data_IF_003511150479
#
_entry.id   IF_003511150479
#
_cell.length_a   1.000
_cell.length_b   1.000
_cell.length_c   1.000
_cell.angle_alpha   90.00
_cell.angle_beta   90.00
_cell.angle_gamma   90.00
#
_symmetry.space_group_name_H-M   'P 1'
#
loop_
_entity.id
_entity.type
_entity.pdbx_description
1 polymer ?
#
# COMPACT_ATOMS: atom_id res chain seq x y z
N UNK A 1 52.29 -39.51 -33.38
CA UNK A 1 53.42 -39.54 -31.99
C UNK A 1 54.24 -37.99 -31.44
N UNK A 2 53.45 -37.28 -30.50
CA UNK A 2 52.31 -36.34 -30.12
C UNK A 2 52.49 -35.62 -29.37
N UNK A 3 51.45 -34.62 -29.25
CA UNK A 3 50.94 -33.65 -28.27
C UNK A 3 50.13 -32.64 -28.45
N UNK A 4 48.22 -33.00 -28.49
CA UNK A 4 47.45 -32.95 -27.53
C UNK A 4 47.38 -31.92 -26.46
N UNK A 5 46.96 -30.79 -26.28
CA UNK A 5 46.89 -29.98 -25.65
C UNK A 5 45.78 -30.05 -25.10
N UNK A 6 45.08 -30.70 -23.52
CA UNK A 6 43.92 -30.97 -22.92
C UNK A 6 43.01 -29.46 -22.27
N UNK A 7 41.62 -29.57 -22.64
CA UNK A 7 40.75 -28.85 -22.16
C UNK A 7 40.37 -28.73 -20.68
N UNK A 8 40.56 -27.91 -20.00
CA UNK A 8 40.27 -27.61 -18.35
C UNK A 8 39.36 -26.92 -18.27
N UNK A 9 38.48 -28.14 -18.16
CA UNK A 9 36.66 -27.66 -17.39
C UNK A 9 36.98 -27.09 -16.05
N UNK A 10 37.05 -25.75 -15.74
CA UNK A 10 37.20 -25.47 -14.58
C UNK A 10 35.49 -25.33 -14.04
N UNK A 11 35.67 -26.17 -13.21
CA UNK A 11 33.97 -26.77 -11.84
C UNK A 11 33.83 -25.31 -11.25
N UNK A 12 33.39 -24.66 -11.28
CA UNK A 12 32.56 -23.61 -10.31
C UNK A 12 31.74 -24.02 -9.08
N UNK A 13 32.24 -24.18 -8.18
CA UNK A 13 31.88 -24.81 -6.90
C UNK A 13 30.87 -23.70 -6.41
N UNK A 14 30.26 -23.86 -6.39
CA UNK A 14 28.61 -23.72 -5.89
C UNK A 14 28.91 -23.12 -4.47
N UNK A 15 28.35 -21.83 -4.08
CA UNK A 15 28.78 -21.51 -2.62
C UNK A 15 27.79 -21.74 -1.43
N UNK A 16 28.33 -22.18 -0.32
CA UNK A 16 27.74 -23.17 0.89
C UNK A 16 26.58 -21.98 1.05
N UNK A 17 25.29 -22.91 1.72
CA UNK A 17 24.53 -21.55 2.13
C UNK A 17 24.51 -21.45 3.68
N UNK A 18 24.56 -20.13 4.16
CA UNK A 18 24.68 -19.57 4.83
C UNK A 18 23.87 -20.30 6.14
N UNK A 19 24.71 -20.68 7.07
CA UNK A 19 24.16 -21.53 8.56
C UNK A 19 23.09 -20.73 9.11
N UNK A 20 21.87 -21.18 9.22
CA UNK A 20 20.63 -20.89 9.59
C UNK A 20 20.87 -20.06 11.31
N UNK A 21 21.01 -19.09 11.71
CA UNK A 21 21.35 -18.93 13.03
C UNK A 21 20.02 -19.32 13.96
N UNK A 22 20.27 -20.72 14.80
CA UNK A 22 19.56 -21.36 15.35
C UNK A 22 18.83 -20.58 16.42
N UNK A 23 17.77 -19.56 16.49
CA UNK A 23 17.82 -18.82 17.76
C UNK A 23 17.90 -19.83 18.82
N UNK A 24 18.38 -18.84 19.70
CA UNK A 24 19.15 -19.22 20.65
C UNK A 24 18.38 -19.62 22.08
N UNK A 25 18.06 -20.87 22.34
CA UNK A 25 16.90 -21.81 22.88
C UNK A 25 16.97 -20.84 24.52
N UNK A 26 15.96 -20.43 25.04
CA UNK A 26 16.07 -19.96 26.74
C UNK A 26 16.09 -20.55 27.45
N UNK A 27 17.07 -20.28 28.73
CA UNK A 27 18.54 -21.11 29.08
C UNK A 27 17.50 -21.68 30.75
N UNK A 28 16.08 -20.75 30.80
CA UNK A 28 14.89 -21.37 31.46
C UNK A 28 13.69 -21.38 31.29
N UNK A 29 12.84 -22.56 31.22
CA UNK A 29 11.44 -21.87 30.91
C UNK A 29 10.46 -21.78 31.87
N UNK A 30 9.22 -20.71 31.86
CA UNK A 30 7.86 -20.67 33.03
C UNK A 30 7.61 -21.96 33.52
N UNK A 31 6.67 -22.02 34.58
CA UNK A 31 6.16 -22.60 35.14
C UNK A 31 4.77 -23.70 33.58
N UNK A 32 4.33 -22.77 33.76
CA UNK A 32 2.82 -22.96 32.52
C UNK A 32 3.84 -23.72 31.25
N UNK A 33 4.85 -23.05 30.96
CA UNK A 33 5.46 -23.83 29.60
C UNK A 33 6.40 -25.32 29.83
N UNK A 34 6.76 -25.32 30.81
CA UNK A 34 7.41 -26.53 31.18
C UNK A 34 6.62 -27.66 31.36
N UNK A 35 5.13 -27.27 32.09
CA UNK A 35 3.95 -28.61 32.27
C UNK A 35 3.67 -28.58 31.20
N UNK A 36 3.77 -27.85 30.08
CA UNK A 36 3.02 -28.28 28.84
C UNK A 36 3.97 -28.62 27.58
N UNK A 37 5.35 -28.73 28.32
CA UNK A 37 6.73 -29.33 27.57
C UNK A 37 6.95 -28.39 26.18
N UNK A 38 6.81 -27.09 26.23
CA UNK A 38 6.14 -25.83 24.67
C UNK A 38 7.95 -25.41 24.97
N UNK A 39 8.65 -24.97 23.70
CA UNK A 39 9.43 -23.98 23.82
C UNK A 39 8.77 -22.60 24.57
N UNK A 40 9.63 -22.48 25.22
CA UNK A 40 9.50 -20.79 26.43
C UNK A 40 10.96 -19.56 25.82
N UNK A 41 10.18 -18.33 26.03
CA UNK A 41 11.22 -17.18 25.72
C UNK A 41 11.45 -16.31 26.62
N UNK A 42 10.73 -16.78 27.59
CA UNK A 42 10.79 -16.04 29.21
C UNK A 42 12.07 -15.11 29.02
N UNK A 43 13.16 -15.74 28.91
CA UNK A 43 14.45 -14.74 29.05
C UNK A 43 14.80 -13.69 28.08
N UNK A 44 13.96 -13.78 27.37
CA UNK A 44 13.88 -12.61 26.15
C UNK A 44 12.83 -12.13 26.20
N UNK A 45 11.85 -11.54 27.12
CA UNK A 45 11.10 -11.20 27.53
C UNK A 45 10.54 -10.38 28.71
N UNK A 46 10.35 -9.06 28.77
CA UNK A 46 10.62 -8.04 29.90
C UNK A 46 9.82 -8.42 30.56
N UNK A 47 8.36 -9.09 30.52
CA UNK A 47 7.50 -9.06 31.65
C UNK A 47 6.94 -10.85 31.89
N UNK A 48 6.19 -11.66 30.22
CA UNK A 48 5.70 -12.66 30.22
C UNK A 48 6.21 -13.33 28.88
N UNK A 49 6.46 -14.77 28.59
CA UNK A 49 6.63 -15.51 27.86
C UNK A 49 5.80 -14.99 26.61
N UNK A 50 5.78 -15.75 25.25
CA UNK A 50 4.59 -15.07 24.38
C UNK A 50 3.63 -16.09 24.41
N UNK A 51 4.04 -17.46 24.75
CA UNK A 51 2.34 -18.53 25.09
C UNK A 51 2.01 -18.21 26.06
N UNK A 52 2.13 -17.73 27.10
CA UNK A 52 1.74 -17.16 28.20
C UNK A 52 0.75 -16.03 28.32
N UNK A 53 1.32 -15.25 27.27
CA UNK A 53 0.81 -13.98 26.85
C UNK A 53 -0.75 -14.45 26.02
N UNK A 54 -0.39 -15.50 24.76
CA UNK A 54 -1.46 -15.78 24.42
C UNK A 54 -2.87 -16.23 24.93
N UNK A 55 -2.03 -17.18 25.94
CA UNK A 55 -3.36 -18.06 26.92
C UNK A 55 -3.95 -17.63 27.86
N UNK A 56 -3.49 -15.89 28.05
CA UNK A 56 -4.10 -15.01 29.15
C UNK A 56 -3.67 -16.10 30.51
N UNK A 57 -2.09 -16.26 30.55
CA UNK A 57 -2.33 -17.24 31.92
C UNK A 57 -0.70 -16.33 32.37
N UNK A 58 -0.69 -16.54 34.17
CA UNK A 58 0.81 -15.75 34.85
C UNK A 58 2.01 -16.46 34.69
N UNK A 59 2.40 -15.53 33.82
CA UNK A 59 4.02 -16.65 33.81
C UNK A 59 4.70 -16.72 35.02
N UNK A 60 4.89 -17.49 35.69
CA UNK A 60 5.58 -17.64 36.59
C UNK A 60 7.67 -18.70 36.30
N UNK A 61 8.03 -17.84 36.68
CA UNK A 61 9.66 -18.47 36.72
C UNK A 61 9.73 -18.29 38.20
N UNK A 62 10.08 -20.30 38.22
CA UNK A 62 11.04 -20.42 39.83
C UNK A 62 12.12 -20.29 40.03
N UNK A 63 12.66 -18.68 40.49
CA UNK A 63 14.19 -18.88 40.73
C UNK A 63 14.47 -19.22 42.62
N UNK A 64 15.03 -20.44 41.99
CA UNK A 64 15.87 -21.24 43.44
C UNK A 64 16.92 -20.27 42.97
N UNK A 65 16.88 -19.46 44.56
CA UNK A 65 18.13 -18.70 44.49
C UNK A 65 19.43 -19.91 45.61
N UNK A 66 20.55 -20.30 45.19
CA UNK A 66 21.72 -20.90 46.13
C UNK A 66 21.50 -19.66 46.78
N UNK A 67 21.45 -19.71 47.75
CA UNK A 67 22.68 -18.83 49.09
C UNK A 67 23.46 -20.04 49.28
N UNK A 68 24.71 -19.49 49.09
CA UNK A 68 25.56 -19.08 49.79
C UNK A 68 25.44 -18.30 50.73
N UNK A 69 24.79 -17.71 52.15
CA UNK A 69 25.28 -17.08 52.97
C UNK A 69 24.42 -17.47 54.23
N UNK A 70 25.35 -17.56 55.27
CA UNK A 70 25.05 -17.53 56.68
C UNK A 70 24.62 -16.48 57.21
N UNK A 71 22.95 -16.44 57.88
CA UNK A 71 22.73 -16.04 59.00
C UNK A 71 22.61 -14.81 59.37
N UNK A 72 21.76 -14.04 59.56
CA UNK A 72 21.10 -13.00 60.42
C UNK A 72 19.74 -12.54 60.58
N UNK A 73 19.10 -13.51 61.12
CA UNK A 73 18.02 -13.08 62.29
C UNK A 73 17.44 -11.12 61.93
N UNK A 74 16.00 -11.56 61.79
CA UNK A 74 14.85 -11.17 62.58
C UNK A 74 13.57 -11.41 62.27
N UNK A 75 12.70 -11.62 62.77
CA UNK A 75 11.09 -12.46 62.26
C UNK A 75 9.93 -11.04 63.10
N UNK A 76 9.01 -11.44 63.21
CA UNK A 76 7.84 -10.91 62.01
C UNK A 76 7.11 -9.83 62.32
N UNK A 77 5.75 -9.64 61.50
CA UNK A 77 3.94 -9.20 62.20
C UNK A 77 3.76 -9.51 60.71
N UNK A 78 3.08 -10.97 60.42
CA UNK A 78 1.37 -10.96 60.59
C UNK A 78 0.67 -9.86 60.96
N UNK A 79 -0.45 -10.19 59.67
CA UNK A 79 -2.02 -10.43 59.93
C UNK A 79 -2.63 -10.72 58.65
N UNK A 80 -2.98 -11.61 57.90
CA UNK A 80 -4.72 -12.39 57.86
C UNK A 80 -5.77 -11.39 58.26
N UNK A 81 -6.95 -11.82 57.21
CA UNK A 81 -7.58 -13.49 57.00
C UNK A 81 -8.36 -12.79 55.51
N UNK A 82 -8.54 -13.94 54.92
CA UNK A 82 -10.19 -13.73 54.32
C UNK A 82 -11.68 -13.83 54.99
N UNK A 83 -12.44 -13.47 54.53
CA UNK A 83 -13.28 -14.38 53.03
C UNK A 83 -14.95 -13.74 53.14
N UNK A 84 -15.63 -13.99 52.12
CA UNK A 84 -16.80 -14.18 51.31
C UNK A 84 -18.20 -13.31 52.02
N UNK A 85 -18.47 -13.19 50.14
CA UNK A 85 -20.22 -13.17 49.80
C UNK A 85 -21.01 -12.48 50.44
N UNK A 86 -22.00 -11.93 49.45
CA UNK A 86 -23.61 -11.26 49.05
C UNK A 86 -23.93 -11.17 49.99
N UNK A 87 -25.33 -10.44 49.68
CA UNK A 87 -25.93 -9.19 48.16
C UNK A 87 -27.10 -8.31 48.78
N UNK A 88 -27.04 -7.12 48.30
CA UNK A 88 -27.79 -6.16 47.36
C UNK A 88 -29.36 -5.77 48.08
N UNK A 89 -29.73 -4.27 48.01
CA UNK A 89 -29.96 -3.70 46.77
C UNK A 89 -30.03 -1.96 46.34
N UNK A 90 -30.81 -1.70 45.15
CA UNK A 90 -30.67 -0.56 44.72
C UNK A 90 -31.00 0.36 44.68
N UNK A 91 -30.46 1.64 44.10
CA UNK A 91 -30.79 2.77 43.22
C UNK A 91 -30.29 2.98 41.90
N UNK A 92 -30.41 3.18 40.86
CA UNK A 92 -30.82 4.23 39.94
C UNK A 92 -30.31 5.57 39.13
N UNK A 93 -29.72 5.13 37.84
CA UNK A 93 -29.40 6.65 37.42
C UNK A 93 -28.15 6.68 37.46
N UNK A 94 -27.40 6.75 36.37
CA UNK A 94 -27.60 7.45 34.57
C UNK A 94 -26.31 6.79 33.70
N UNK A 95 -27.04 6.40 32.60
CA UNK A 95 -26.14 5.73 31.57
C UNK A 95 -26.56 6.38 30.17
N UNK A 96 -25.14 8.18 29.97
CA UNK A 96 -25.19 8.65 29.02
C UNK A 96 -23.84 8.67 28.77
N UNK A 97 -23.53 8.09 27.91
CA UNK A 97 -22.27 8.72 26.83
C UNK A 97 -21.92 7.76 25.53
N UNK A 98 -22.99 7.23 24.98
CA UNK A 98 -23.17 6.36 23.57
C UNK A 98 -24.73 6.24 22.88
N UNK A 99 -25.23 7.49 23.01
CA UNK A 99 -26.30 7.55 21.31
C UNK A 99 -26.37 9.58 21.51
N UNK A 100 -25.37 9.94 20.72
CA UNK A 100 -25.57 11.13 20.01
C UNK A 100 -25.17 10.55 18.78
N UNK A 101 -25.84 10.34 17.75
CA UNK A 101 -26.30 11.00 16.31
C UNK A 101 -27.42 10.02 15.55
N UNK A 102 -28.32 10.17 15.94
CA UNK A 102 -29.44 9.96 15.35
C UNK A 102 -30.50 10.18 15.88
N UNK A 103 -31.18 11.78 14.98
CA UNK A 103 -32.40 11.99 15.13
C UNK A 103 -32.62 13.31 13.92
N UNK A 104 -32.93 13.25 12.99
CA UNK A 104 -34.03 14.40 12.08
C UNK A 104 -33.92 15.64 12.03
N UNK A 105 -34.19 16.28 11.00
CA UNK A 105 -34.71 17.57 10.47
C UNK A 105 -35.33 16.91 9.16
N UNK A 106 -36.71 17.24 9.50
CA UNK A 106 -37.26 17.35 7.79
C UNK A 106 -36.75 18.71 7.11
N UNK A 107 -36.52 18.32 5.58
CA UNK A 107 -37.35 18.86 4.73
C UNK A 107 -36.52 19.88 3.92
N UNK A 108 -35.87 19.38 3.30
CA UNK A 108 -35.61 20.11 1.17
C UNK A 108 -35.13 19.52 0.28
N UNK A 109 -35.72 19.82 -0.99
CA UNK A 109 -36.36 19.57 -2.25
C UNK A 109 -35.38 18.51 -2.64
N UNK A 110 -36.93 17.68 -3.51
CA UNK A 110 -36.59 17.13 -4.81
C UNK A 110 -35.38 17.40 -5.86
N UNK A 111 -34.38 16.84 -5.66
CA UNK A 111 -33.58 16.85 -7.01
C UNK A 111 -33.89 15.83 -8.04
N UNK A 112 -33.94 16.72 -8.95
CA UNK A 112 -34.50 16.08 -10.40
C UNK A 112 -33.83 14.53 -10.59
N UNK A 113 -34.47 13.35 -10.86
CA UNK A 113 -33.93 12.12 -11.28
C UNK A 113 -32.70 12.17 -12.34
N UNK A 114 -31.67 11.41 -12.85
CA UNK A 114 -30.81 11.14 -13.33
C UNK A 114 -31.40 10.39 -14.86
N UNK A 115 -31.96 11.24 -16.00
CA UNK A 115 -32.57 10.56 -17.26
C UNK A 115 -31.55 8.86 -17.18
N UNK A 116 -32.92 7.96 -16.95
CA UNK A 116 -32.08 6.66 -17.44
C UNK A 116 -31.29 6.76 -18.93
N UNK A 117 -30.57 6.22 -19.23
CA UNK A 117 -30.15 5.81 -20.20
C UNK A 117 -31.30 4.59 -20.80
N UNK A 118 -31.78 5.01 -21.79
CA UNK A 118 -32.36 4.44 -22.79
C UNK A 118 -31.99 3.20 -23.63
N UNK A 119 -31.87 1.84 -23.25
CA UNK A 119 -31.54 1.07 -24.29
C UNK A 119 -32.60 0.44 -24.76
N UNK A 120 -32.07 -0.30 -26.22
CA UNK A 120 -33.65 -1.02 -27.04
C UNK A 120 -33.79 -1.95 -26.33
N UNK A 121 -34.96 -2.74 -26.15
CA UNK A 121 -35.22 -3.38 -25.49
C UNK A 121 -34.93 -5.07 -25.99
N UNK A 122 -34.48 -5.59 -25.13
CA UNK A 122 -33.29 -6.65 -25.87
C UNK A 122 -34.07 -7.85 -24.81
N UNK A 123 -34.77 -9.26 -25.31
CA UNK A 123 -34.94 -10.51 -24.46
C UNK A 123 -34.17 -10.88 -23.56
N UNK A 124 -34.60 -10.50 -22.19
CA UNK A 124 -34.13 -11.28 -20.89
C UNK A 124 -34.46 -12.74 -21.34
N UNK A 125 -32.98 -13.34 -21.52
CA UNK A 125 -32.57 -14.96 -21.25
C UNK A 125 -31.24 -15.38 -21.49
N UNK A 126 -30.40 -14.44 -21.66
CA UNK A 126 -28.94 -14.89 -21.63
C UNK A 126 -28.50 -13.39 -21.46
N UNK A 127 -28.25 -12.86 -20.30
CA UNK A 127 -27.36 -11.47 -20.23
C UNK A 127 -25.66 -11.84 -20.66
N UNK A 128 -25.32 -11.32 -21.46
CA UNK A 128 -23.58 -11.33 -21.06
C UNK A 128 -23.24 -10.26 -20.24
N UNK A 129 -22.60 -10.45 -18.65
CA UNK A 129 -22.29 -9.89 -18.15
C UNK A 129 -20.98 -8.85 -18.71
N UNK A 130 -20.18 -9.31 -19.33
CA UNK A 130 -19.40 -8.14 -19.81
C UNK A 130 -19.76 -7.85 -21.65
N UNK A 131 -19.13 -6.58 -21.36
CA UNK A 131 -19.00 -5.74 -23.03
C UNK A 131 -17.77 -5.65 -23.31
N UNK A 132 -17.55 -6.16 -24.14
CA UNK A 132 -16.01 -5.25 -25.37
C UNK A 132 -15.64 -4.20 -25.23
N UNK A 133 -14.66 -3.74 -24.62
CA UNK A 133 -13.51 -2.22 -24.60
C UNK A 133 -14.68 -1.24 -25.76
N UNK A 134 -14.49 -1.72 -26.82
CA UNK A 134 -14.79 -0.88 -27.74
C UNK A 134 -16.31 0.04 -27.80
N UNK A 135 -17.10 -0.69 -27.01
CA UNK A 135 -18.44 -0.25 -27.05
C UNK A 135 -18.47 1.16 -26.73
N UNK A 136 -17.23 1.13 -25.55
CA UNK A 136 -17.31 2.37 -24.62
C UNK A 136 -16.64 4.03 -24.94
N UNK A 137 -16.35 4.77 -25.99
CA UNK A 137 -16.27 5.78 -26.57
C UNK A 137 -14.92 6.67 -26.07
N UNK A 138 -14.78 6.45 -24.40
CA UNK A 138 -13.89 6.99 -23.51
C UNK A 138 -12.54 6.17 -23.38
N UNK A 139 -12.52 5.00 -24.02
CA UNK A 139 -11.84 4.03 -23.87
C UNK A 139 -10.98 3.97 -24.84
N UNK A 140 -9.48 2.79 -24.61
CA UNK A 140 -8.57 2.83 -25.86
C UNK A 140 -7.54 1.35 -24.98
N UNK A 141 -6.90 1.43 -26.27
CA UNK A 141 -5.71 0.41 -25.84
C UNK A 141 -4.60 1.14 -26.92
N UNK A 142 -3.49 1.54 -26.13
CA UNK A 142 -2.37 2.57 -26.78
C UNK A 142 -1.97 1.53 -28.01
N UNK A 143 -1.24 0.65 -27.42
CA UNK A 143 -0.35 -0.12 -28.31
C UNK A 143 -0.85 -1.31 -29.17
N UNK A 144 -2.39 -1.87 -28.98
CA UNK A 144 -2.97 -3.03 -29.68
C UNK A 144 -2.30 -3.41 -30.86
N UNK A 145 -2.43 -1.99 -32.10
CA UNK A 145 -2.00 -2.35 -33.53
C UNK A 145 -0.41 -2.71 -33.38
N UNK A 146 0.58 -2.85 -31.91
CA UNK A 146 1.85 -3.25 -32.32
C UNK A 146 1.93 -4.25 -31.99
N UNK A 147 1.17 -4.61 -31.23
CA UNK A 147 0.99 -6.55 -30.56
C UNK A 147 1.14 -7.57 -31.55
N UNK A 148 1.61 -8.21 -31.01
CA UNK A 148 1.36 -9.51 -32.43
C UNK A 148 -0.08 -10.18 -32.07
N UNK A 149 -0.54 -10.97 -33.25
CA UNK A 149 -1.68 -11.68 -33.12
C UNK A 149 -2.09 -12.99 -31.83
N UNK A 150 -1.10 -13.43 -31.85
CA UNK A 150 -1.43 -13.94 -30.57
C UNK A 150 -1.43 -14.06 -29.35
N UNK A 151 -0.47 -12.93 -29.06
CA UNK A 151 -0.95 -11.88 -27.59
C UNK A 151 -2.26 -11.56 -27.71
N UNK A 152 -2.56 -10.68 -29.05
CA UNK A 152 -4.00 -10.17 -28.85
C UNK A 152 -5.04 -11.29 -28.30
N UNK A 153 -4.96 -12.64 -29.02
CA UNK A 153 -6.03 -13.81 -29.04
C UNK A 153 -6.18 -14.03 -27.79
N UNK A 154 -4.37 -14.67 -26.80
CA UNK A 154 -3.98 -14.72 -25.43
C UNK A 154 -5.29 -13.60 -24.37
N UNK A 155 -4.83 -12.85 -24.86
CA UNK A 155 -5.50 -11.28 -23.98
C UNK A 155 -6.98 -11.52 -24.23
N UNK A 156 -7.62 -11.57 -25.14
CA UNK A 156 -8.96 -11.81 -25.35
C UNK A 156 -9.56 -12.60 -24.53
N UNK A 157 -8.57 -14.12 -24.81
CA UNK A 157 -9.25 -15.13 -24.56
C UNK A 157 -9.30 -15.12 -22.51
N UNK A 158 -7.88 -14.32 -22.50
CA UNK A 158 -7.87 -13.81 -20.56
C UNK A 158 -8.81 -12.64 -20.31
N UNK A 159 -10.32 -12.44 -21.39
CA UNK A 159 -10.94 -11.64 -21.24
C UNK A 159 -10.32 -10.08 -20.54
N UNK A 160 -9.17 -9.53 -21.13
CA UNK A 160 -8.76 -8.43 -20.49
C UNK A 160 -9.20 -7.05 -21.54
N UNK A 161 -10.15 -7.76 -22.67
CA UNK A 161 -10.73 -6.57 -23.67
C UNK A 161 -12.08 -6.75 -22.84
N UNK A 162 -12.98 -7.14 -21.79
CA UNK A 162 -13.85 -7.08 -21.46
C UNK A 162 -14.13 -6.45 -20.03
N UNK A 163 -15.55 -6.05 -20.36
CA UNK A 163 -15.59 -5.23 -19.15
C UNK A 163 -16.94 -4.97 -18.60
N UNK A 164 -17.85 -4.73 -16.97
CA UNK A 164 -18.78 -4.72 -16.84
C UNK A 164 -19.72 -3.89 -17.46
N UNK A 165 -21.17 -4.12 -17.41
CA UNK A 165 -21.87 -3.28 -18.41
C UNK A 165 -21.87 -1.81 -17.47
N UNK A 166 -22.46 -1.05 -18.26
CA UNK A 166 -22.46 0.39 -18.30
C UNK A 166 -23.23 0.83 -16.73
N UNK A 167 -23.94 0.18 -16.42
CA UNK A 167 -25.00 0.67 -14.79
C UNK A 167 -23.57 -0.25 -13.97
N UNK A 168 -23.18 -1.16 -13.77
CA UNK A 168 -22.03 -1.43 -12.75
C UNK A 168 -21.33 -1.01 -13.42
N UNK A 169 -20.41 -0.69 -13.91
CA UNK A 169 -19.31 0.27 -14.85
C UNK A 169 -19.16 1.55 -13.60
N UNK A 170 -20.31 2.31 -13.88
CA UNK A 170 -20.94 3.57 -13.12
C UNK A 170 -20.78 3.11 -11.86
N UNK A 171 -21.41 2.18 -11.19
CA UNK A 171 -21.04 1.92 -9.70
C UNK A 171 -19.98 1.44 -9.29
N UNK A 172 -18.94 1.10 -10.22
CA UNK A 172 -17.70 0.78 -9.40
C UNK A 172 -16.65 1.86 -9.31
N UNK A 173 -16.76 2.99 -10.42
CA UNK A 173 -16.14 3.89 -11.12
C UNK A 173 -16.60 4.95 -9.80
N UNK A 174 -17.41 4.82 -9.33
CA UNK A 174 -18.23 6.06 -7.95
C UNK A 174 -17.93 5.16 -6.76
N UNK A 175 -17.88 3.57 -7.03
CA UNK A 175 -16.86 3.30 -5.43
C UNK A 175 -15.58 3.71 -5.53
N UNK A 176 -15.29 3.26 -6.37
CA UNK A 176 -13.55 3.94 -6.57
C UNK A 176 -13.13 5.47 -6.45
N UNK A 177 -13.66 6.59 -6.93
CA UNK A 177 -13.75 7.81 -6.55
C UNK A 177 -14.40 8.00 -4.98
N UNK A 178 -14.94 6.93 -4.48
CA UNK A 178 -15.92 7.61 -3.53
C UNK A 178 -14.79 7.04 -1.77
N UNK A 179 -14.37 5.75 -2.29
CA UNK A 179 -13.54 4.73 -1.00
C UNK A 179 -12.26 5.08 -1.02
N UNK A 180 -11.83 4.54 -2.73
CA UNK A 180 -10.35 4.65 -2.51
C UNK A 180 -9.47 6.32 -2.50
N UNK A 181 -10.00 7.21 -3.79
CA UNK A 181 -9.56 8.29 -4.53
C UNK A 181 -9.03 9.16 -2.93
N UNK A 182 -9.70 9.38 -2.02
CA UNK A 182 -9.30 10.10 -0.50
C UNK A 182 -8.35 9.88 0.08
N UNK A 183 -7.49 8.17 0.13
CA UNK A 183 -6.81 7.93 0.93
C UNK A 183 -5.43 7.80 -0.57
N UNK A 184 -5.47 7.74 -1.58
CA UNK A 184 -4.95 7.80 -2.65
C UNK A 184 -5.34 8.51 -3.96
N UNK A 185 -5.08 9.45 -4.05
CA UNK A 185 -5.57 10.65 -5.13
C UNK A 185 -4.57 10.81 -6.25
N UNK A 186 -4.64 9.37 -7.00
CA UNK A 186 -3.53 9.23 -7.94
C UNK A 186 -4.25 9.30 -8.73
N UNK A 187 -5.53 9.41 -9.66
CA UNK A 187 -6.25 9.93 -10.59
C UNK A 187 -6.95 11.38 -10.52
N UNK A 188 -6.74 12.15 -11.47
CA UNK A 188 -7.43 13.14 -11.12
C UNK A 188 -8.55 13.28 -11.81
N UNK A 189 -9.79 13.31 -10.99
CA UNK A 189 -11.45 13.34 -10.30
C UNK A 189 -11.76 13.48 -11.69
N UNK A 190 -11.63 15.47 -11.93
CA UNK A 190 -12.74 16.17 -12.57
C UNK A 190 -12.18 15.83 -14.04
N UNK A 191 -10.81 15.56 -14.32
CA UNK A 191 -10.08 15.14 -15.62
C UNK A 191 -10.85 13.71 -16.32
N UNK A 192 -11.25 12.88 -15.11
CA UNK A 192 -11.50 11.87 -15.89
C UNK A 192 -13.21 11.65 -15.90
N UNK A 193 -13.93 12.29 -15.00
CA UNK A 193 -15.42 12.46 -14.98
C UNK A 193 -15.87 13.41 -16.57
N UNK A 194 -14.77 14.29 -16.67
CA UNK A 194 -14.95 14.57 -17.97
C UNK A 194 -14.41 14.09 -19.54
N UNK A 195 -13.80 13.13 -19.23
CA UNK A 195 -14.13 11.86 -20.43
C UNK A 195 -15.21 10.83 -20.34
N UNK A 196 -15.26 10.41 -18.83
CA UNK A 196 -16.29 9.23 -18.86
C UNK A 196 -17.61 9.97 -18.97
N UNK A 197 -17.85 10.78 -19.15
CA UNK A 197 -19.45 11.43 -19.74
C UNK A 197 -19.61 11.92 -20.80
N UNK A 198 -19.97 11.44 -22.08
CA UNK A 198 -20.33 11.77 -23.33
C UNK A 198 -20.63 13.12 -23.41
N UNK A 199 -21.92 13.54 -22.44
CA UNK A 199 -22.21 15.05 -22.43
C UNK A 199 -21.46 15.79 -21.97
N UNK A 200 -20.18 15.74 -21.50
CA UNK A 200 -19.05 16.50 -21.17
C UNK A 200 -17.71 16.54 -22.43
N UNK A 201 -17.62 15.33 -22.89
CA UNK A 201 -16.43 15.28 -23.67
C UNK A 201 -16.63 16.14 -24.89
N UNK A 202 -16.02 17.59 -24.52
CA UNK A 202 -16.10 18.23 -25.17
C UNK A 202 -15.14 18.72 -26.57
N UNK A 203 -15.13 17.46 -27.68
CA UNK A 203 -14.34 17.33 -28.71
C UNK A 203 -12.61 17.16 -28.31
N UNK A 204 -12.35 17.17 -27.19
CA UNK A 204 -10.96 16.41 -26.74
C UNK A 204 -11.25 15.35 -26.98
N UNK A 205 -10.08 14.66 -27.78
CA UNK A 205 -9.92 13.12 -28.53
C UNK A 205 -9.10 12.31 -26.86
N UNK A 206 -9.27 12.77 -25.64
CA UNK A 206 -8.42 12.00 -24.60
C UNK A 206 -9.59 11.00 -24.32
N UNK A 207 -8.73 9.93 -23.89
CA UNK A 207 -9.51 8.30 -23.77
C UNK A 207 -9.04 7.63 -22.85
N UNK A 208 -9.56 7.18 -21.93
CA UNK A 208 -9.20 6.57 -20.37
C UNK A 208 -8.11 5.10 -21.03
N UNK A 209 -7.07 5.05 -20.74
CA UNK A 209 -6.46 3.60 -21.04
C UNK A 209 -7.06 2.12 -20.05
N UNK A 210 -7.00 0.99 -21.03
CA UNK A 210 -8.02 0.22 -20.52
C UNK A 210 -7.53 -0.57 -19.30
N UNK A 211 -5.89 -0.14 -19.13
CA UNK A 211 -5.20 -0.90 -17.79
C UNK A 211 -5.66 0.12 -16.86
N UNK A 212 -5.20 1.02 -16.79
CA UNK A 212 -6.15 2.09 -16.04
C UNK A 212 -7.28 1.89 -15.38
N UNK A 213 -8.40 1.90 -15.97
CA UNK A 213 -9.79 1.43 -15.65
C UNK A 213 -9.98 0.12 -15.10
N UNK A 214 -8.48 -0.83 -15.38
CA UNK A 214 -8.70 -2.42 -14.70
C UNK A 214 -8.34 -2.23 -13.50
N UNK A 215 -7.11 -1.18 -13.84
CA UNK A 215 -6.62 -1.10 -12.18
C UNK A 215 -7.51 -0.47 -11.08
N UNK A 216 -8.08 0.66 -11.30
CA UNK A 216 -9.40 0.95 -10.71
C UNK A 216 -10.40 0.27 -10.22
N UNK A 217 -11.38 -0.60 -11.13
CA UNK A 217 -11.89 -1.59 -10.70
C UNK A 217 -11.39 -2.84 -9.76
N UNK A 218 -10.41 -3.18 -10.01
CA UNK A 218 -9.53 -3.97 -8.84
C UNK A 218 -10.12 -3.30 -7.35
N UNK A 219 -9.40 -2.41 -7.61
CA UNK A 219 -9.53 -1.34 -6.38
C UNK A 219 -11.00 -1.26 -6.03
N UNK A 220 -11.79 -1.28 -7.11
CA UNK A 220 -13.11 -0.39 -6.70
C UNK A 220 -14.19 -2.16 -5.76
N UNK A 221 -13.73 -3.17 -6.10
CA UNK A 221 -14.25 -4.52 -5.93
C UNK A 221 -14.10 -4.63 -4.43
N UNK A 222 -13.19 -3.81 -3.77
CA UNK A 222 -13.86 -3.90 -2.56
C UNK A 222 -14.21 -3.18 -1.25
N UNK A 223 -15.02 -2.23 -2.32
CA UNK A 223 -16.23 -1.21 -1.69
C UNK A 223 -17.65 -1.33 -2.12
N UNK A 224 -17.80 -2.58 -2.69
CA UNK A 224 -19.17 -2.74 -3.73
C UNK A 224 -19.65 -3.81 -3.24
N UNK A 225 -21.23 -3.63 -2.99
CA UNK A 225 -22.13 -4.83 -2.17
C UNK A 225 -22.15 -6.06 -2.99
N UNK A 226 -22.61 -7.14 -2.17
CA UNK A 226 -22.66 -8.65 -3.25
C UNK A 226 -23.42 -8.74 -4.68
N UNK A 227 -24.78 -7.63 -4.32
CA UNK A 227 -25.40 -7.23 -5.81
C UNK A 227 -24.93 -6.89 -6.99
N UNK A 228 -24.10 -5.55 -6.68
CA UNK A 228 -22.88 -5.54 -7.84
C UNK A 228 -22.07 -6.67 -8.44
N UNK A 229 -21.19 -7.57 -7.87
CA UNK A 229 -20.73 -8.50 -7.60
C UNK A 229 -21.45 -9.83 -8.42
N UNK A 230 -22.42 -10.22 -8.16
CA UNK A 230 -23.33 -10.89 -9.10
C UNK A 230 -23.82 -10.74 -10.09
N UNK A 231 -23.82 -9.72 -10.48
CA UNK A 231 -24.06 -8.91 -11.76
C UNK A 231 -22.92 -8.55 -12.86
N UNK A 232 -21.43 -9.09 -12.12
CA UNK A 232 -20.31 -9.53 -13.07
C UNK A 232 -20.06 -10.85 -13.13
N UNK A 233 -21.07 -11.46 -12.19
CA UNK A 233 -20.84 -13.35 -12.37
C UNK A 233 -19.58 -13.53 -11.29
N UNK A 234 -19.42 -12.97 -10.53
CA UNK A 234 -18.19 -12.89 -9.44
C UNK A 234 -19.80 -13.52 -8.04
N UNK A 235 -18.64 -14.52 -7.69
CA UNK A 235 -19.02 -14.99 -5.78
C UNK A 235 -19.06 -14.24 -4.87
N UNK A 236 -17.49 -13.52 -5.43
CA UNK A 236 -17.13 -12.89 -4.02
C UNK A 236 -16.19 -11.82 -4.24
N UNK A 237 -16.37 -10.62 -3.58
CA UNK A 237 -15.63 -9.45 -4.00
C UNK A 237 -14.19 -9.47 -3.82
N UNK A 238 -13.53 -11.31 -3.51
CA UNK A 238 -11.77 -11.21 -3.45
C UNK A 238 -12.30 -12.04 -4.88
N UNK A 239 -12.68 -12.89 -5.48
CA UNK A 239 -12.88 -13.23 -7.11
C UNK A 239 -12.47 -12.24 -7.75
N UNK A 240 -14.08 -11.37 -7.90
CA UNK A 240 -13.55 -9.64 -8.91
C UNK A 240 -12.34 -8.97 -8.62
N UNK A 241 -11.96 -9.28 -7.26
CA UNK A 241 -10.36 -8.69 -7.76
C UNK A 241 -9.63 -9.03 -7.77
N UNK A 242 -9.42 -10.34 -7.82
CA UNK A 242 -8.31 -11.48 -8.47
C UNK A 242 -8.29 -11.18 -9.68
N UNK A 243 -10.16 -11.50 -10.41
CA UNK A 243 -9.96 -11.23 -11.69
C UNK A 243 -9.32 -9.74 -12.50
N UNK A 244 -9.88 -8.58 -11.87
CA UNK A 244 -9.48 -7.51 -12.30
C UNK A 244 -7.70 -7.33 -11.79
N UNK A 245 -7.40 -7.61 -10.98
CA UNK A 245 -5.79 -7.44 -10.25
C UNK A 245 -4.93 -8.69 -12.06
N UNK A 246 -5.37 -9.74 -12.36
CA UNK A 246 -5.08 -10.30 -13.23
C UNK A 246 -5.01 -10.02 -14.77
N UNK A 247 -6.19 -9.41 -14.89
CA UNK A 247 -5.94 -8.66 -16.21
C UNK A 247 -5.80 -7.52 -16.06
N UNK A 248 -5.31 -6.92 -15.63
CA UNK A 248 -4.04 -5.34 -15.13
C UNK A 248 -3.06 -5.94 -15.52
N UNK A 249 -2.55 -7.34 -14.19
CA UNK A 249 -1.01 -7.59 -14.90
C UNK A 249 -1.04 -7.73 -16.51
N UNK A 250 -1.60 -8.54 -16.71
CA UNK A 250 -1.15 -9.08 -18.04
C UNK A 250 -1.55 -8.07 -19.13
N UNK A 251 -2.52 -7.00 -19.11
CA UNK A 251 -2.25 -5.37 -19.78
C UNK A 251 -0.88 -4.85 -19.60
N UNK A 252 -0.27 -5.03 -18.45
CA UNK A 252 0.78 -4.38 -17.49
C UNK A 252 2.12 -5.51 -18.55
N UNK A 253 2.09 -6.35 -18.41
CA UNK A 253 3.08 -7.14 -18.63
C UNK A 253 2.89 -7.93 -19.97
N UNK A 254 2.09 -7.64 -21.11
CA UNK A 254 2.22 -6.82 -22.64
C UNK A 254 2.25 -5.70 -23.27
N UNK A 255 2.88 -4.59 -22.05
CA UNK A 255 3.79 -3.45 -22.64
C UNK A 255 2.01 -2.77 -23.31
N UNK A 256 0.74 -2.86 -23.42
CA UNK A 256 -0.40 -2.58 -23.80
C UNK A 256 -0.09 -0.66 -23.64
N UNK A 257 0.62 -0.23 -22.75
CA UNK A 257 0.18 1.54 -22.28
C UNK A 257 1.82 1.63 -22.29
N UNK A 258 2.44 2.79 -23.10
CA UNK A 258 3.73 3.27 -22.75
C UNK A 258 3.33 4.73 -21.95
N UNK A 259 2.38 5.31 -21.68
CA UNK A 259 2.75 6.51 -20.94
C UNK A 259 2.90 6.21 -19.71
N UNK A 260 4.25 7.06 -19.18
CA UNK A 260 5.11 6.39 -17.41
C UNK A 260 3.78 6.74 -16.82
N UNK A 261 3.53 8.38 -17.11
CA UNK A 261 1.93 8.89 -16.04
C UNK A 261 0.67 7.55 -15.59
N UNK A 262 0.27 7.26 -17.25
CA UNK A 262 -0.41 5.99 -17.06
C UNK A 262 0.16 4.84 -16.42
N UNK A 263 1.31 4.05 -16.45
CA UNK A 263 2.12 3.56 -15.71
C UNK A 263 2.28 3.21 -14.35
N UNK A 264 2.50 4.85 -14.22
CA UNK A 264 2.85 4.90 -12.42
C UNK A 264 1.61 4.69 -11.55
N UNK A 265 0.46 4.97 -12.74
CA UNK A 265 -0.51 4.98 -11.74
C UNK A 265 -1.29 3.91 -11.66
N UNK A 266 -1.01 3.14 -12.76
CA UNK A 266 -1.27 1.53 -12.47
C UNK A 266 -0.55 0.63 -11.18
N UNK A 267 0.69 1.29 -11.31
CA UNK A 267 1.56 0.44 -10.35
C UNK A 267 1.35 1.01 -9.05
N UNK A 268 0.70 2.43 -8.51
CA UNK A 268 0.53 2.50 -7.48
C UNK A 268 -0.39 2.13 -6.93
N UNK A 269 -1.74 2.36 -7.40
CA UNK A 269 -2.88 1.26 -7.14
C UNK A 269 -2.62 -0.22 -6.92
N UNK A 270 -1.50 -0.94 -7.88
CA UNK A 270 -1.27 -2.44 -7.49
C UNK A 270 -0.44 -2.32 -6.34
N UNK A 271 0.09 -1.66 -5.89
CA UNK A 271 1.02 -1.40 -4.56
C UNK A 271 0.31 -1.20 -3.35
N UNK A 272 -0.47 -0.20 -3.29
CA UNK A 272 -1.52 -0.30 -2.43
C UNK A 272 -2.09 -1.28 -1.78
N UNK A 273 -3.53 -1.65 -3.02
CA UNK A 273 -4.37 -2.59 -2.85
C UNK A 273 -3.82 -3.88 -3.17
N UNK A 274 -2.90 -4.57 -3.34
CA UNK A 274 -2.43 -5.92 -3.56
C UNK A 274 -1.87 -6.77 -2.08
N UNK A 275 -2.73 -7.78 -2.01
CA UNK A 275 -2.39 -8.03 -0.37
C UNK A 275 -1.11 -9.06 -0.16
N UNK A 276 -0.97 -8.47 0.85
CA UNK A 276 0.92 -9.23 1.03
C UNK A 276 0.61 -10.47 1.80
N UNK A 277 0.52 -11.50 0.99
CA UNK A 277 0.54 -13.13 1.25
C UNK A 277 1.97 -12.65 1.69
N UNK A 278 2.07 -13.58 2.80
CA UNK A 278 3.16 -13.75 4.41
C UNK A 278 4.51 -14.32 3.84
N UNK A 279 4.78 -14.64 2.31
CA UNK A 279 5.87 -14.69 1.57
C UNK A 279 7.09 -13.86 1.77
N UNK A 280 8.22 -14.17 2.57
CA UNK A 280 9.37 -13.18 2.53
C UNK A 280 9.89 -13.11 1.68
N UNK A 281 9.55 -14.15 0.62
CA UNK A 281 10.72 -13.79 -0.45
C UNK A 281 10.24 -13.04 -1.72
N UNK A 282 9.14 -13.12 -1.69
CA UNK A 282 7.54 -12.63 -3.09
C UNK A 282 6.82 -10.92 -2.29
N UNK A 283 7.21 -10.09 -2.36
CA UNK A 283 6.89 -8.91 -2.08
C UNK A 283 5.84 -7.74 -3.86
N UNK A 284 4.72 -8.24 -4.09
CA UNK A 284 4.13 -7.84 -4.82
C UNK A 284 4.19 -6.30 -5.11
N UNK A 285 3.46 -6.01 -3.50
CA UNK A 285 3.48 -4.37 -3.45
C UNK A 285 4.89 -3.75 -3.72
N UNK A 286 6.21 -3.92 -3.01
CA UNK A 286 7.50 -3.38 -3.11
C UNK A 286 7.86 -3.17 -4.33
N UNK A 287 7.42 -3.82 -4.75
CA UNK A 287 7.91 -4.51 -6.52
C UNK A 287 7.16 -3.37 -7.80
N UNK A 288 6.28 -3.13 -7.60
CA UNK A 288 5.39 -2.22 -7.63
C UNK A 288 5.05 -0.75 -7.77
N UNK A 289 5.56 -0.60 -6.18
CA UNK A 289 5.78 0.47 -5.56
C UNK A 289 7.14 1.03 -5.98
N UNK A 290 8.14 0.21 -6.33
CA UNK A 290 9.37 0.52 -7.27
C UNK A 290 9.18 1.03 -8.40
N UNK A 291 8.21 0.05 -9.31
CA UNK A 291 8.11 0.53 -10.42
C UNK A 291 7.06 1.76 -11.00
N UNK A 292 6.19 2.02 -9.91
CA UNK A 292 5.54 3.43 -9.81
C UNK A 292 6.49 4.61 -9.45
N UNK A 293 7.42 4.23 -8.65
CA UNK A 293 9.02 5.80 -8.38
C UNK A 293 9.38 5.67 -9.58
N UNK A 294 10.03 4.83 -10.21
CA UNK A 294 10.98 4.54 -11.80
C UNK A 294 9.60 5.34 -12.84
N UNK A 295 8.46 5.02 -12.84
CA UNK A 295 7.83 5.45 -13.84
C UNK A 295 7.23 6.98 -13.83
N UNK A 296 7.60 7.82 -12.35
CA UNK A 296 6.94 8.48 -11.95
C UNK A 296 8.15 9.34 -12.63
N UNK A 297 9.68 9.07 -12.01
CA UNK A 297 10.77 9.68 -12.48
C UNK A 297 10.72 10.42 -13.74
N UNK A 298 10.56 8.94 -14.94
CA UNK A 298 10.79 9.34 -16.50
C UNK A 298 9.20 10.04 -16.69
N UNK A 299 8.37 10.40 -16.29
CA UNK A 299 7.29 11.51 -16.74
C UNK A 299 7.72 12.30 -16.19
N UNK A 300 8.25 13.10 -15.29
CA UNK A 300 9.08 14.09 -14.74
C UNK A 300 10.43 14.11 -15.28
N UNK A 301 11.24 13.38 -15.75
CA UNK A 301 11.96 13.89 -16.66
C UNK A 301 11.91 14.17 -18.36
N UNK A 302 10.73 13.02 -19.06
CA UNK A 302 10.63 13.17 -20.03
C UNK A 302 9.97 15.39 -19.96
N UNK A 303 8.80 15.27 -19.05
CA UNK A 303 8.37 17.00 -18.83
C UNK A 303 9.51 17.92 -18.66
N UNK A 304 10.36 17.82 -18.14
CA UNK A 304 11.49 18.16 -18.11
C UNK A 304 12.40 18.91 -19.22
N UNK A 305 12.78 17.56 -20.37
CA UNK A 305 13.41 17.55 -21.46
C UNK A 305 12.49 18.19 -22.65
N UNK A 306 11.18 18.07 -23.10
CA UNK A 306 10.70 18.70 -23.60
C UNK A 306 10.52 20.33 -23.43
N UNK A 307 11.65 21.19 -23.56
CA UNK A 307 11.72 22.85 -23.32
C UNK A 307 10.62 23.26 -24.60
N UNK A 308 10.72 22.27 -25.54
CA UNK A 308 10.00 23.36 -26.74
C UNK A 308 8.64 22.38 -27.02
N UNK A 309 7.61 23.84 -26.98
CA UNK A 309 5.86 23.38 -27.11
C UNK A 309 5.04 22.08 -26.61
N UNK A 310 4.37 22.79 -25.59
CA UNK A 310 3.55 21.90 -24.98
C UNK A 310 3.95 20.58 -24.33
N UNK A 311 4.49 20.63 -22.72
CA UNK A 311 4.82 19.38 -21.97
C UNK A 311 3.10 18.50 -22.31
N UNK A 312 3.51 17.19 -22.67
CA UNK A 312 2.55 16.16 -22.64
C UNK A 312 1.22 15.92 -21.71
N UNK A 313 1.82 16.07 -20.24
CA UNK A 313 1.90 15.89 -19.31
C UNK A 313 1.27 17.43 -18.29
N UNK A 314 0.21 17.06 -17.40
CA UNK A 314 -0.16 18.35 -16.77
C UNK A 314 0.82 18.57 -15.53
N UNK A 315 1.16 19.65 -15.65
CA UNK A 315 1.99 19.55 -14.15
C UNK A 315 1.23 19.85 -13.02
N UNK A 316 0.30 19.59 -13.01
CA UNK A 316 -0.44 19.47 -11.43
C UNK A 316 -0.41 17.72 -11.40
N UNK A 317 -0.54 16.88 -12.70
CA UNK A 317 -0.84 15.83 -12.17
C UNK A 317 0.17 14.81 -12.03
N UNK A 318 1.54 15.36 -12.43
CA UNK A 318 2.90 15.18 -12.06
C UNK A 318 3.22 15.40 -10.66
N UNK A 319 3.13 16.26 -10.05
CA UNK A 319 3.20 16.44 -8.40
C UNK A 319 2.48 15.63 -7.73
N UNK A 320 0.66 15.63 -7.85
CA UNK A 320 -0.01 14.34 -7.80
C UNK A 320 0.15 13.13 -7.77
N UNK A 321 1.00 12.80 -8.67
CA UNK A 321 1.29 11.22 -8.95
C UNK A 321 2.77 10.94 -8.15
N UNK A 322 3.92 12.09 -8.00
CA UNK A 322 5.17 12.41 -7.25
C UNK A 322 4.51 11.91 -5.75
N UNK A 323 3.60 13.21 -5.29
CA UNK A 323 2.96 13.41 -4.11
C UNK A 323 2.58 11.57 -3.62
N UNK A 324 1.88 11.14 -4.62
CA UNK A 324 1.12 10.07 -4.29
C UNK A 324 2.37 8.66 -3.89
N UNK A 325 3.55 8.97 -4.90
CA UNK A 325 4.40 8.18 -4.05
C UNK A 325 5.39 8.32 -2.74
N UNK A 326 5.39 9.42 -2.95
CA UNK A 326 6.07 9.79 -1.51
C UNK A 326 5.37 9.17 0.09
N UNK A 327 3.62 9.60 -0.32
CA UNK A 327 2.43 8.81 0.98
C UNK A 327 2.37 7.73 0.91
N UNK A 328 2.33 6.44 -0.35
CA UNK A 328 2.59 5.11 -0.56
C UNK A 328 4.20 4.75 -0.14
N UNK A 329 5.07 5.36 -0.11
CA UNK A 329 6.83 4.47 0.12
C UNK A 329 6.54 5.30 1.44
N UNK A 330 5.92 6.19 2.11
CA UNK A 330 5.75 6.14 3.73
C UNK A 330 5.42 4.89 4.34
N UNK A 331 4.06 5.21 3.60
CA UNK A 331 2.71 4.20 4.63
C UNK A 331 3.55 2.80 3.94
N UNK A 332 4.25 2.38 3.37
CA UNK A 332 5.12 1.02 3.13
C UNK A 332 5.83 0.73 3.54
N UNK A 333 7.01 1.76 4.06
CA UNK A 333 7.68 1.56 5.13
C UNK A 333 7.57 1.48 6.26
N UNK A 334 6.45 1.61 6.79
CA UNK A 334 5.94 1.78 7.98
C UNK A 334 5.47 0.44 8.05
N UNK A 335 4.31 -0.03 7.59
CA UNK A 335 3.74 -1.29 7.40
C UNK A 335 4.38 -2.46 7.19
N UNK A 336 5.68 -2.38 6.12
CA UNK A 336 6.66 -3.47 5.96
C UNK A 336 8.26 -3.30 7.28
N UNK A 337 8.18 -2.25 7.63
CA UNK A 337 9.04 -1.86 9.13
C UNK A 337 10.57 -2.17 7.91
N UNK A 338 10.87 -1.21 7.08
CA UNK A 338 11.44 -1.58 5.54
C UNK A 338 12.29 -0.36 5.58
N UNK A 339 14.04 0.04 5.35
CA UNK A 339 13.90 1.39 4.99
C UNK A 339 12.96 1.72 3.63
N UNK A 340 12.71 3.45 3.44
CA UNK A 340 12.32 4.49 2.46
C UNK A 340 12.76 3.62 0.95
N UNK A 341 12.30 3.39 0.07
CA UNK A 341 12.52 3.63 -1.60
C UNK A 341 12.94 4.93 -2.17
N UNK A 342 12.11 5.74 -1.17
CA UNK A 342 12.68 7.19 -1.94
C UNK A 342 13.31 8.05 -0.70
N UNK A 343 15.09 8.25 -1.18
CA UNK A 343 15.80 8.38 0.45
C UNK A 343 15.94 10.32 0.13
N UNK A 344 15.61 10.73 1.25
CA UNK A 344 16.20 12.26 1.31
C UNK A 344 16.81 13.19 -0.14
N UNK A 345 17.99 12.40 -0.62
CA UNK A 345 18.36 13.06 -1.67
C UNK A 345 17.14 13.31 -3.07
N UNK A 346 16.52 11.98 -3.01
CA UNK A 346 15.68 11.83 -4.51
C UNK A 346 14.50 13.10 -4.07
N UNK A 347 14.31 13.08 -3.09
CA UNK A 347 13.11 13.61 -2.89
C UNK A 347 13.14 15.16 -3.02
N UNK A 348 13.98 16.01 -2.23
CA UNK A 348 14.51 16.98 -2.19
C UNK A 348 14.79 17.57 -3.51
N UNK A 349 15.62 16.90 -4.57
CA UNK A 349 15.85 17.06 -5.95
C UNK A 349 14.73 17.59 -6.51
N UNK A 350 13.31 17.37 -6.26
CA UNK A 350 12.13 17.44 -6.68
C UNK A 350 11.22 18.51 -5.82
N UNK A 351 12.07 19.89 -5.20
CA UNK A 351 11.04 20.71 -4.22
C UNK A 351 9.81 20.98 -4.34
N UNK A 352 9.60 20.93 -5.68
CA UNK A 352 8.28 21.31 -5.83
C UNK A 352 6.86 20.44 -5.75
N UNK A 353 7.49 19.43 -5.76
CA UNK A 353 6.90 18.24 -5.60
C UNK A 353 6.45 17.55 -4.16
N UNK A 354 6.75 17.75 -3.37
CA UNK A 354 7.46 17.60 -1.99
C UNK A 354 6.12 17.20 -1.01
N UNK A 355 5.13 17.87 -1.46
CA UNK A 355 3.53 17.46 -0.70
C UNK A 355 2.79 17.62 -1.72
N UNK A 356 1.56 16.37 -1.43
CA UNK A 356 0.56 17.27 -2.30
C UNK A 356 -0.37 18.06 -1.96
N UNK A 357 -0.17 19.28 -2.38
CA UNK A 357 -0.94 20.63 -1.62
C UNK A 357 -1.97 20.95 -2.03
N UNK A 358 -3.24 21.89 -1.59
CA UNK A 358 -4.42 21.92 -2.03
C UNK A 358 -4.26 22.68 -3.50
N UNK A 359 -3.57 23.41 -3.35
CA UNK A 359 -3.29 23.47 -5.10
C UNK A 359 -3.42 22.66 -6.70
N UNK A 360 -2.85 21.47 -6.19
CA UNK A 360 -2.90 19.80 -6.73
C UNK A 360 -4.07 19.52 -6.67
N UNK A 361 -4.85 19.46 -6.05
CA UNK A 361 -6.13 19.03 -6.06
C UNK A 361 -7.72 19.82 -6.18
N UNK A 362 -6.89 20.98 -6.16
CA UNK A 362 -8.46 22.09 -5.71
C UNK A 362 -9.31 22.10 -7.28
N UNK A 363 -8.58 21.92 -8.67
CA UNK A 363 -9.78 21.63 -9.60
C UNK A 363 -11.20 20.79 -9.59
N UNK A 364 -10.60 19.93 -8.46
CA UNK A 364 -11.73 18.59 -8.54
C UNK A 364 -12.74 19.34 -7.50
N UNK A 365 -12.97 20.42 -6.94
CA UNK A 365 -13.80 21.32 -6.34
C UNK A 365 -14.80 21.45 -6.83
N UNK A 366 -16.15 20.87 -6.53
CA UNK A 366 -17.32 21.56 -7.54
C UNK A 366 -17.63 21.02 -8.89
N UNK A 367 -16.49 19.66 -9.36
CA UNK A 367 -16.40 18.51 -10.40
C UNK A 367 -17.01 17.50 -10.04
N UNK A 368 -16.51 16.27 -8.64
CA UNK A 368 -16.95 15.80 -8.13
C UNK A 368 -18.26 15.08 -8.57
N UNK A 369 -18.35 13.62 -8.67
CA UNK A 369 -19.50 13.29 -8.76
C UNK A 369 -20.23 12.43 -7.84
N UNK A 370 -19.27 12.09 -6.66
CA UNK A 370 -19.03 11.38 -5.60
C UNK A 370 -19.67 12.41 -4.34
N UNK A 371 -18.82 13.35 -4.07
CA UNK A 371 -18.65 14.36 -3.16
C UNK A 371 -19.29 15.72 -3.14
N UNK A 372 -20.48 16.44 -1.98
CA UNK A 372 -20.26 17.89 -2.17
C UNK A 372 -19.41 18.80 -1.90
N UNK A 373 -19.37 20.19 -2.35
CA UNK A 373 -18.38 20.73 -2.53
C UNK A 373 -17.39 20.92 -1.12
N UNK A 374 -18.57 21.19 0.31
CA UNK A 374 -17.64 21.04 1.24
C UNK A 374 -16.86 19.81 2.60
N UNK A 375 -17.67 18.55 1.74
CA UNK A 375 -17.00 17.04 1.68
C UNK A 375 -15.27 16.66 0.97
N UNK A 376 -15.76 17.70 -0.43
CA UNK A 376 -14.45 17.54 -1.26
C UNK A 376 -13.28 18.63 -0.65
N UNK A 377 -13.94 19.66 0.15
CA UNK A 377 -12.70 20.70 0.32
C UNK A 377 -11.93 20.12 1.67
N UNK A 378 -12.60 19.54 2.53
CA UNK A 378 -12.75 18.68 3.95
C UNK A 378 -11.68 17.30 3.67
N UNK A 379 -11.96 16.72 2.85
CA UNK A 379 -10.59 15.40 2.07
C UNK A 379 -9.71 16.19 1.67
N UNK A 380 -9.79 17.23 0.89
CA UNK A 380 -8.05 17.86 0.19
C UNK A 380 -7.14 18.35 1.27
N UNK A 381 -8.04 19.34 2.38
CA UNK A 381 -7.60 19.87 3.60
C UNK A 381 -6.56 18.05 4.50
N UNK A 382 -7.98 17.37 4.41
CA UNK A 382 -7.09 16.11 5.08
C UNK A 382 -5.86 15.53 4.82
N UNK A 383 -5.85 15.52 2.90
CA UNK A 383 -4.55 15.46 2.40
C UNK A 383 -3.44 16.36 2.75
N UNK A 384 -3.92 17.32 2.73
CA UNK A 384 -2.27 18.53 2.88
C UNK A 384 -1.87 17.90 4.26
N UNK A 385 -2.55 18.07 5.49
CA UNK A 385 -2.32 17.49 7.05
C UNK A 385 -1.64 16.01 6.41
N UNK A 386 -2.07 15.36 6.24
CA UNK A 386 -1.42 13.77 5.89
C UNK A 386 0.38 14.03 5.09
N UNK A 387 0.29 14.77 4.46
CA UNK A 387 1.46 15.34 3.30
C UNK A 387 2.53 15.66 4.63
N UNK A 388 1.63 16.94 5.26
CA UNK A 388 2.72 17.30 6.18
C UNK A 388 3.59 16.15 7.39
N UNK A 389 2.13 15.48 7.66
CA UNK A 389 2.40 14.32 8.78
C UNK A 389 3.49 13.53 8.23
N UNK A 390 3.09 12.99 7.01
CA UNK A 390 4.51 12.34 6.22
C UNK A 390 5.71 13.21 5.60
N UNK A 391 6.45 14.21 5.52
CA UNK A 391 7.65 14.86 5.37
C UNK A 391 7.77 14.77 7.02
N UNK A 392 7.12 14.97 7.98
CA UNK A 392 7.79 14.34 9.47
C UNK A 392 8.22 12.45 9.76
N UNK A 393 7.02 12.29 9.33
CA UNK A 393 7.36 11.01 9.66
C UNK A 393 8.74 10.10 8.75
N UNK A 394 8.59 10.64 7.73
CA UNK A 394 9.52 10.40 6.84
C UNK A 394 11.28 10.81 7.01
N UNK A 395 11.38 11.92 8.10
CA UNK A 395 12.48 11.63 8.56
C UNK A 395 12.80 10.70 9.97
N UNK A 396 11.48 10.75 10.87
CA UNK A 396 11.59 9.57 11.48
C UNK A 396 11.92 8.00 11.21
N UNK A 397 11.92 8.12 9.70
CA UNK A 397 12.30 6.44 9.60
C UNK A 397 13.34 6.31 9.18
N UNK A 398 13.99 7.47 8.48
CA UNK A 398 15.33 7.71 7.77
C UNK A 398 16.13 7.02 9.15
N UNK A 399 15.57 7.58 10.39
CA UNK A 399 16.49 7.11 11.47
C UNK A 399 16.22 5.93 12.24
N UNK A 400 14.92 5.39 11.97
CA UNK A 400 14.67 3.68 12.58
C UNK A 400 15.01 2.97 11.32
N UNK A 401 15.73 2.85 10.07
CA UNK A 401 15.69 2.02 9.24
C UNK A 401 16.89 2.94 8.18
N UNK A 402 17.97 2.92 9.25
CA UNK A 402 19.34 3.45 8.23
C UNK A 402 19.30 2.90 6.77
N UNK A 403 19.32 3.55 5.66
CA UNK A 403 19.97 2.84 4.72
C UNK A 403 21.18 2.50 4.81
N UNK A 404 21.74 1.30 4.92
CA UNK A 404 22.96 1.21 4.91
C UNK A 404 23.59 1.49 3.89
N UNK A 405 24.88 1.98 3.72
CA UNK A 405 26.30 2.26 3.34
C UNK A 405 25.76 2.79 2.02
N UNK A 406 26.15 4.21 1.88
CA UNK A 406 27.09 4.98 1.28
C UNK A 406 27.64 5.68 2.78
N UNK A 407 28.63 5.18 2.66
CA UNK A 407 30.13 5.73 3.56
C UNK A 407 30.51 6.75 2.58
N UNK A 408 29.74 7.91 3.27
CA UNK A 408 30.54 9.59 2.77
C UNK A 408 32.12 9.21 2.66
N UNK A 409 32.35 8.97 1.26
CA UNK A 409 33.49 9.64 0.75
C UNK A 409 34.03 10.67 1.29
N UNK A 410 34.45 10.89 2.62
CA UNK A 410 34.84 12.18 3.34
C UNK A 410 35.71 12.35 2.36
N UNK A 411 35.80 13.81 1.75
CA UNK A 411 36.99 14.16 0.98
C UNK A 411 38.00 14.78 2.12
N UNK A 412 38.77 13.60 2.33
CA UNK A 412 40.40 14.34 3.03
C UNK A 412 40.94 14.84 2.24
N UNK A 413 41.01 16.03 1.89
CA UNK A 413 42.27 16.74 0.98
C UNK A 413 41.84 18.07 1.90
N UNK A 414 42.54 18.36 2.57
CA UNK A 414 43.74 18.95 3.26
C UNK A 414 44.72 19.71 4.36
N UNK A 415 46.21 18.97 4.03
CA UNK A 415 47.40 19.48 5.05
C UNK A 415 46.82 19.23 6.37
N UNK A 416 48.00 19.11 7.35
CA UNK A 416 49.49 18.69 6.94
C UNK A 416 50.28 18.42 8.42
N UNK A 417 51.70 17.82 8.70
CA UNK A 417 52.51 17.89 9.61
C UNK A 417 51.59 17.31 10.87
N UNK A 418 52.80 16.28 11.38
CA UNK A 418 53.75 16.28 12.51
C UNK A 418 53.24 14.63 13.01
N UNK A 419 54.19 14.16 13.52
CA UNK A 419 54.05 13.03 15.06
C UNK A 419 53.86 11.94 14.66
N UNK A 420 54.38 11.04 14.79
CA UNK A 420 54.81 9.41 14.86
C UNK A 420 55.28 9.55 16.16
N UNK A 421 54.15 8.96 17.55
CA UNK A 421 54.37 8.29 18.37
C UNK A 421 53.74 6.77 18.48
N UNK A 422 54.07 6.09 18.23
CA UNK A 422 54.06 4.50 18.74
C UNK A 422 53.70 4.24 20.50
N UNK A 423 52.31 4.69 21.27
CA UNK A 423 52.90 4.17 22.45
C UNK A 423 52.22 2.39 22.60
N UNK A 424 52.96 1.74 22.68
CA UNK A 424 52.69 0.54 22.74
C UNK A 424 53.03 0.57 24.34
N UNK A 425 52.57 -0.22 25.27
CA UNK A 425 52.71 -0.81 26.46
C UNK A 425 51.61 -0.72 27.50
N UNK A 426 51.36 -1.45 27.89
CA UNK A 426 51.82 -3.35 28.38
C UNK A 426 50.50 -3.88 29.09
N UNK A 427 50.17 -5.18 29.05
CA UNK A 427 49.97 -6.41 29.89
C UNK A 427 50.26 -5.79 31.71
N UNK A 428 49.60 -6.18 32.69
CA UNK A 428 49.61 -6.59 33.98
C UNK A 428 47.91 -7.32 34.25
#
# INVERSE_FOLDING_TARGET
>A
MPTMTEEHQGTFAKPKPKRQETRKRSPKACLSCRARKVRCDVTFMPSACTNCVLDSKQCVVSWRRRHNDRNHNKKPEVSEVETVAKPLPASKEDKDLLVVLTDEYLGTPKLAEPLTRQSPSYNHNQARPEITFAYYPFLCINNLSSLHTDDINYLDSQGCFKLPESSCLDHLVRAFFHHAHPILPVVNEAEFWSIYDPLTSGGKTSRVPVILLSAMLFVACEYVDGDVLQSMQHSTAHEARDSFLRKTQLLYDQETESSPVVLAQVSLLLAHWTSQKNSRTNRPSTKWLGRAIHHSQDAIYQAKVSTSVKSHFSQGNLRRLWGCCILSDCIHSLYTRRPLMMPPGMVEAERDCLVLSRADLSHEIGRSRVYGVEAKQRFIEAQEQMSALISILRRVLALVYPQGGMATCGTASALGGEGYESRDCRTT
#
